data_IF_603873996622
#
_entry.id   IF_603873996622
#
_cell.length_a   1.000
_cell.length_b   1.000
_cell.length_c   1.000
_cell.angle_alpha   90.00
_cell.angle_beta   90.00
_cell.angle_gamma   90.00
#
_symmetry.space_group_name_H-M   'P 1'
#
loop_
_entity.id
_entity.type
_entity.pdbx_description
1 polymer ?
#
# COMPACT_ATOMS: atom_id res chain seq x y z
N UNK A 1 -17.57 0.67 -0.67
CA UNK A 1 -16.60 1.01 0.55
C UNK A 1 -16.07 -0.62 0.83
N UNK A 2 -16.92 -1.11 1.82
CA UNK A 2 -16.72 -2.29 2.53
C UNK A 2 -16.39 -3.17 1.24
N UNK A 3 -16.76 -3.65 0.38
CA UNK A 3 -16.61 -5.05 -0.69
C UNK A 3 -14.75 -4.08 -1.06
N UNK A 4 -14.63 -2.89 -1.73
CA UNK A 4 -13.48 -2.54 -2.17
C UNK A 4 -12.41 -2.60 -0.70
N UNK A 5 -11.97 -2.35 -0.05
CA UNK A 5 -11.58 -2.70 1.27
C UNK A 5 -11.63 -4.06 1.57
N UNK A 6 -12.37 -5.42 1.29
CA UNK A 6 -12.03 -6.19 1.69
C UNK A 6 -10.95 -6.78 0.20
N UNK A 7 -11.19 -6.47 -0.36
CA UNK A 7 -10.58 -6.79 -1.98
C UNK A 7 -9.06 -5.84 -1.49
N UNK A 8 -9.02 -4.92 -1.19
CA UNK A 8 -7.72 -4.21 -1.67
C UNK A 8 -6.82 -3.97 -0.80
N UNK A 9 -7.39 -3.67 0.64
CA UNK A 9 -7.05 -3.70 2.36
C UNK A 9 -7.41 -4.82 3.35
N UNK A 10 -6.92 -6.33 2.48
CA UNK A 10 -7.64 -7.08 3.87
C UNK A 10 -6.48 -7.30 4.74
N UNK A 11 -6.94 -7.80 5.95
CA UNK A 11 -6.27 -8.39 7.29
C UNK A 11 -5.72 -9.84 6.61
N UNK A 12 -4.42 -9.80 6.30
CA UNK A 12 -4.07 -10.93 5.53
C UNK A 12 -3.61 -12.28 6.93
N UNK A 13 -3.54 -11.93 8.24
CA UNK A 13 -2.83 -12.66 9.10
C UNK A 13 -4.15 -13.39 9.66
N UNK A 14 -5.63 -13.10 9.98
CA UNK A 14 -6.37 -13.66 10.51
C UNK A 14 -7.67 -13.59 10.17
N UNK A 15 -7.75 -12.82 8.69
CA UNK A 15 -9.10 -12.53 7.94
C UNK A 15 -9.94 -11.50 8.40
N UNK A 16 -9.66 -11.02 9.77
CA UNK A 16 -10.70 -9.82 10.44
C UNK A 16 -10.29 -8.96 10.32
N UNK A 17 -11.26 -8.28 8.87
CA UNK A 17 -10.96 -7.41 8.31
C UNK A 17 -11.95 -6.32 9.19
N UNK A 18 -13.17 -6.21 9.56
CA UNK A 18 -13.61 -5.19 10.28
C UNK A 18 -12.92 -4.66 12.11
N UNK A 19 -12.20 -6.27 12.40
CA UNK A 19 -11.14 -5.85 13.62
C UNK A 19 -10.07 -4.53 12.74
N UNK A 20 -9.06 -5.05 12.00
CA UNK A 20 -8.35 -4.90 11.05
C UNK A 20 -8.77 -3.12 10.91
N UNK A 21 -9.62 -2.90 9.96
CA UNK A 21 -10.16 -1.05 9.89
C UNK A 21 -10.24 -0.27 11.37
N UNK A 22 -10.87 -1.11 12.08
CA UNK A 22 -11.46 -0.32 13.26
C UNK A 22 -10.11 0.10 13.91
N UNK A 23 -8.87 -1.16 14.12
CA UNK A 23 -7.69 -0.35 14.53
C UNK A 23 -6.94 0.59 13.90
N UNK A 24 -7.44 0.63 12.51
CA UNK A 24 -6.44 1.44 11.53
C UNK A 24 -7.17 2.78 11.66
N UNK A 25 -8.35 2.86 11.93
CA UNK A 25 -9.16 3.98 12.08
C UNK A 25 -8.69 4.66 13.42
N UNK A 26 -8.84 4.14 14.69
CA UNK A 26 -8.54 4.73 15.91
C UNK A 26 -7.45 5.14 15.98
N UNK A 27 -5.82 4.34 15.38
CA UNK A 27 -4.85 4.46 15.60
C UNK A 27 -4.24 5.79 15.08
N UNK A 28 -4.80 5.67 13.80
CA UNK A 28 -3.98 6.88 12.23
C UNK A 28 -5.35 7.47 12.01
N UNK A 29 -6.40 6.76 12.05
CA UNK A 29 -7.30 7.72 10.91
C UNK A 29 -7.92 9.07 11.86
N UNK A 30 -8.21 9.02 13.63
CA UNK A 30 -8.18 9.71 13.99
C UNK A 30 -7.68 11.07 14.47
N UNK A 31 -6.20 10.94 14.30
CA UNK A 31 -5.23 11.95 13.49
C UNK A 31 -5.72 12.71 12.38
N UNK A 32 -6.43 12.19 11.69
CA UNK A 32 -6.49 12.81 10.06
C UNK A 32 -7.09 14.10 10.04
N UNK A 33 -8.30 14.81 11.21
CA UNK A 33 -9.00 15.49 10.93
C UNK A 33 -10.41 15.26 9.89
N UNK A 34 -10.40 13.72 9.40
CA UNK A 34 -11.18 13.51 8.63
C UNK A 34 -12.37 12.37 9.66
N UNK A 35 -13.62 12.28 8.73
CA UNK A 35 -14.21 11.34 9.36
C UNK A 35 -14.04 10.04 9.14
N UNK A 36 -14.35 8.97 9.06
CA UNK A 36 -14.48 7.39 8.98
C UNK A 36 -14.03 7.20 7.96
N UNK A 37 -15.12 7.37 7.11
CA UNK A 37 -15.83 6.72 5.95
C UNK A 37 -14.28 7.66 4.94
N UNK A 38 -14.43 9.21 5.63
CA UNK A 38 -13.39 9.62 4.24
C UNK A 38 -12.33 9.25 4.70
N UNK A 39 -11.46 9.04 5.37
CA UNK A 39 -10.45 8.38 5.58
C UNK A 39 -10.20 7.22 5.11
N UNK A 40 -11.38 5.90 5.15
CA UNK A 40 -11.29 4.70 4.41
C UNK A 40 -11.36 5.35 2.68
N UNK A 41 -12.13 6.06 2.33
CA UNK A 41 -12.36 6.42 0.96
C UNK A 41 -11.03 7.33 0.49
N UNK A 42 -10.35 7.87 0.74
CA UNK A 42 -9.19 8.55 0.48
C UNK A 42 -7.72 7.42 0.05
N UNK A 43 -7.64 6.63 1.29
CA UNK A 43 -6.55 5.49 1.26
C UNK A 43 -6.69 4.94 0.03
N UNK A 44 -8.46 4.11 -0.39
CA UNK A 44 -8.27 3.67 -1.78
C UNK A 44 -8.13 4.30 -2.66
N UNK A 45 -8.39 5.42 -2.70
CA UNK A 45 -8.05 6.62 -3.62
C UNK A 45 -6.78 6.82 -4.22
N UNK A 46 -6.05 7.28 -3.12
CA UNK A 46 -4.62 6.93 -3.09
C UNK A 46 -3.91 5.92 -4.03
N UNK A 47 -4.02 4.62 -3.03
CA UNK A 47 -4.13 3.05 -3.53
C UNK A 47 -4.25 3.36 -5.29
N UNK A 48 -5.30 3.55 -5.66
CA UNK A 48 -5.84 2.94 -7.17
C UNK A 48 -5.14 4.36 -7.68
N UNK A 49 -4.71 5.47 -7.60
CA UNK A 49 -3.91 6.22 -8.44
C UNK A 49 -2.60 6.49 -8.47
N UNK A 50 -1.93 5.36 -7.22
CA UNK A 50 -0.49 5.18 -7.27
C UNK A 50 -0.33 3.89 -7.70
N UNK A 51 -0.95 3.31 -8.47
CA UNK A 51 -0.61 1.59 -9.08
C UNK A 51 0.75 1.49 -9.31
N UNK A 52 1.46 1.18 -7.85
CA UNK A 52 2.89 0.34 -7.63
C UNK A 52 2.82 -0.49 -8.13
N UNK A 53 2.16 -0.96 -8.15
CA UNK A 53 1.82 -2.87 -9.26
C UNK A 53 2.18 -2.28 -10.46
N UNK A 54 1.70 -1.62 -11.42
CA UNK A 54 1.81 -1.40 -12.66
C UNK A 54 2.77 -0.34 -12.74
N UNK A 55 3.09 0.38 -12.16
CA UNK A 55 4.92 1.08 -12.13
C UNK A 55 5.50 0.23 -12.30
N UNK A 56 5.88 -0.98 -11.47
CA UNK A 56 7.13 -1.68 -11.15
C UNK A 56 6.90 -2.91 -12.65
N UNK A 57 5.62 -3.24 -12.83
CA UNK A 57 5.01 -3.99 -14.05
C UNK A 57 5.74 -3.25 -15.67
N UNK A 58 5.60 -2.53 -15.56
CA UNK A 58 5.78 -1.63 -17.12
C UNK A 58 7.47 -1.24 -16.63
N UNK A 59 7.98 -1.48 -15.92
CA UNK A 59 9.44 -1.65 -15.52
C UNK A 59 10.45 -2.77 -15.76
N UNK A 60 9.55 -3.76 -15.90
CA UNK A 60 10.01 -5.21 -15.93
C UNK A 60 10.47 -5.60 -14.31
N UNK A 61 10.05 -5.14 -13.44
CA UNK A 61 10.15 -5.62 -12.01
C UNK A 61 8.82 -6.46 -11.38
N UNK A 62 8.92 -7.62 -11.58
CA UNK A 62 7.84 -9.04 -11.73
C UNK A 62 8.65 -9.54 -10.75
N UNK A 63 7.46 -10.29 -9.97
CA UNK A 63 7.71 -11.04 -8.68
C UNK A 63 8.25 -12.41 -9.28
N UNK A 64 9.06 -13.34 -8.58
CA UNK A 64 9.67 -14.07 -8.49
C UNK A 64 11.00 -13.71 -8.94
N UNK A 65 11.17 -12.63 -9.17
CA UNK A 65 13.09 -12.43 -9.52
C UNK A 65 13.66 -11.32 -8.32
N UNK A 66 15.17 -11.14 -8.48
CA UNK A 66 15.48 -10.27 -7.35
C UNK A 66 16.05 -8.97 -7.97
N UNK A 67 15.92 -8.27 -7.46
CA UNK A 67 16.46 -6.72 -7.87
C UNK A 67 16.93 -6.13 -6.95
N UNK A 68 17.32 -4.58 -6.83
CA UNK A 68 18.26 -4.26 -6.24
C UNK A 68 17.32 -2.90 -5.58
N UNK A 69 17.46 -2.83 -4.24
CA UNK A 69 16.77 -1.79 -3.30
C UNK A 69 16.91 -0.66 -4.43
N UNK A 70 17.98 0.06 -4.78
CA UNK A 70 17.87 1.16 -5.44
C UNK A 70 17.27 1.28 -7.08
N UNK A 71 16.92 -0.17 -7.35
CA UNK A 71 16.36 0.28 -8.56
C UNK A 71 14.80 -0.05 -8.48
N UNK A 72 14.34 -0.21 -7.30
CA UNK A 72 12.77 -0.49 -6.88
C UNK A 72 12.49 1.13 -6.73
N UNK A 73 13.48 1.62 -5.45
CA UNK A 73 13.03 3.15 -5.18
C UNK A 73 13.31 4.04 -6.61
N UNK A 74 14.12 3.93 -7.29
CA UNK A 74 14.31 5.10 -8.40
C UNK A 74 12.69 4.30 -9.40
N UNK A 75 12.86 3.56 -9.50
CA UNK A 75 11.29 3.52 -10.66
C UNK A 75 10.12 3.81 -9.94
N UNK A 76 9.89 3.47 -8.50
CA UNK A 76 8.44 4.10 -7.91
C UNK A 76 8.80 5.72 -7.88
N UNK A 77 9.96 6.35 -7.09
CA UNK A 77 10.29 7.65 -7.42
C UNK A 77 9.73 8.42 -8.20
N UNK A 78 10.31 8.01 -9.78
CA UNK A 78 9.96 9.00 -11.08
C UNK A 78 8.86 8.53 -11.36
N UNK A 79 7.88 7.41 -10.96
CA UNK A 79 6.70 7.09 -11.07
C UNK A 79 5.60 7.78 -10.52
N UNK A 80 5.86 7.98 -8.66
CA UNK A 80 5.07 9.18 -7.57
C UNK A 80 5.54 10.12 -7.96
N UNK A 81 6.58 10.45 -7.94
CA UNK A 81 7.22 12.00 -7.46
C UNK A 81 7.96 12.28 -6.30
N UNK A 82 7.80 10.98 -5.67
CA UNK A 82 7.95 11.05 -4.06
C UNK A 82 8.89 9.85 -3.67
N UNK A 83 9.69 10.04 -2.70
CA UNK A 83 10.81 9.10 -2.64
C UNK A 83 10.21 8.02 -1.77
N UNK A 84 10.11 6.12 -1.76
CA UNK A 84 8.97 5.76 -1.20
C UNK A 84 10.42 5.21 -0.04
N UNK A 85 9.97 4.93 1.17
CA UNK A 85 10.75 3.98 2.07
C UNK A 85 10.56 2.76 1.70
N UNK A 86 11.10 1.17 2.12
CA UNK A 86 11.01 0.22 1.68
C UNK A 86 11.61 -0.42 2.76
N UNK A 87 10.70 -1.24 3.03
CA UNK A 87 10.96 -2.64 4.14
C UNK A 87 11.19 -4.08 3.40
N UNK A 88 12.02 -4.20 3.63
CA UNK A 88 12.38 -6.05 3.29
C UNK A 88 13.31 -6.89 4.64
N UNK A 89 12.17 -8.05 4.36
CA UNK A 89 12.54 -9.40 5.37
C UNK A 89 13.02 -10.59 4.61
N UNK A 90 14.16 -10.84 4.89
CA UNK A 90 14.92 -12.08 4.36
C UNK A 90 14.81 -12.53 3.04
N UNK A 91 15.40 -11.09 2.23
CA UNK A 91 15.34 -10.78 0.87
C UNK A 91 14.49 -10.55 -0.04
N UNK A 92 13.05 -10.32 0.42
CA UNK A 92 12.30 -10.15 -0.04
C UNK A 92 11.33 -8.71 0.37
N UNK A 93 10.89 -8.24 -0.46
CA UNK A 93 10.26 -6.42 -0.34
C UNK A 93 9.14 -6.89 0.07
N UNK A 94 8.51 -6.20 1.29
CA UNK A 94 7.18 -6.52 2.41
C UNK A 94 6.50 -5.72 2.20
N UNK A 95 6.97 -4.17 2.31
CA UNK A 95 6.34 -2.77 2.37
C UNK A 95 6.96 -1.89 1.74
N UNK A 96 6.34 -1.02 1.03
CA UNK A 96 6.65 0.29 -0.08
C UNK A 96 5.76 1.43 0.84
#
# INVERSE_FOLDING_TARGET
>A
LKSELETNWPALSDGRNISFWTYEWNKHGSCSQLWQNDFLKLALSLFFERDLKAILQNHNIMPGKSYTKGRITTVIYNGIKAMPEIICSSNQLIEI
#
